data_IF_811639462239
#
_entry.id   IF_811639462239
#
_cell.length_a   1.000
_cell.length_b   1.000
_cell.length_c   1.000
_cell.angle_alpha   90.00
_cell.angle_beta   90.00
_cell.angle_gamma   90.00
#
_symmetry.space_group_name_H-M   'P 1'
#
loop_
_entity.id
_entity.type
_entity.pdbx_description
1 polymer ?
#
# COMPACT_ATOMS: atom_id res chain seq x y z
N UNK A 1 -30.23 30.53 -39.65
CA UNK A 1 -29.35 29.31 -39.71
C UNK A 1 -28.15 29.24 -38.96
N UNK A 2 -28.17 28.48 -37.87
CA UNK A 2 -27.53 28.78 -36.89
C UNK A 2 -25.52 28.92 -36.95
N UNK A 3 -25.19 29.71 -36.60
CA UNK A 3 -23.86 29.80 -35.93
C UNK A 3 -23.61 28.75 -34.95
N UNK A 4 -22.57 27.92 -35.15
CA UNK A 4 -22.31 26.69 -34.09
C UNK A 4 -21.29 27.11 -33.15
N UNK A 5 -20.85 27.92 -32.22
CA UNK A 5 -19.93 27.96 -31.57
C UNK A 5 -19.48 26.50 -30.89
N UNK A 6 -18.34 25.97 -31.34
CA UNK A 6 -17.91 25.06 -31.09
C UNK A 6 -16.63 25.35 -29.74
N UNK A 7 -17.56 24.92 -28.96
CA UNK A 7 -16.79 24.90 -27.53
C UNK A 7 -15.52 24.06 -27.51
N UNK A 8 -14.12 24.38 -27.27
CA UNK A 8 -13.58 23.15 -27.63
C UNK A 8 -13.86 23.11 -26.03
N UNK A 9 -13.64 22.47 -25.12
CA UNK A 9 -13.20 21.64 -23.81
C UNK A 9 -11.86 20.85 -23.76
N UNK A 10 -10.53 22.00 -23.70
CA UNK A 10 -9.55 22.05 -23.00
C UNK A 10 -9.98 21.12 -21.77
N UNK A 11 -9.70 19.94 -21.69
CA UNK A 11 -9.22 18.74 -20.69
C UNK A 11 -8.00 18.86 -20.09
N UNK A 12 -8.14 19.90 -19.25
CA UNK A 12 -6.91 19.89 -18.14
C UNK A 12 -6.61 18.44 -17.62
N UNK A 13 -5.55 17.91 -18.59
CA UNK A 13 -5.14 16.57 -17.16
C UNK A 13 -4.49 17.47 -16.65
N UNK A 14 -4.49 17.31 -15.49
CA UNK A 14 -3.53 17.59 -14.29
C UNK A 14 -3.30 16.79 -13.62
N UNK A 15 -1.79 16.94 -13.82
CA UNK A 15 -1.04 15.31 -13.67
C UNK A 15 -0.26 15.71 -12.05
N UNK A 16 -0.80 14.82 -11.39
CA UNK A 16 -0.90 14.89 -9.84
C UNK A 16 0.42 14.14 -9.55
N UNK A 17 1.33 15.44 -8.94
CA UNK A 17 2.95 14.80 -8.33
C UNK A 17 2.67 14.62 -7.27
N UNK A 18 2.86 12.70 -7.33
CA UNK A 18 3.08 12.04 -6.48
C UNK A 18 4.17 12.00 -5.61
N UNK A 19 4.71 12.60 -4.64
CA UNK A 19 5.69 12.82 -3.79
C UNK A 19 6.52 11.86 -4.07
N UNK A 20 8.01 11.65 -4.30
CA UNK A 20 9.28 10.29 -4.37
C UNK A 20 9.14 9.65 -2.89
N UNK A 21 9.04 10.67 -2.21
CA UNK A 21 10.04 9.91 -1.01
C UNK A 21 9.21 9.10 -0.04
N UNK A 22 8.07 8.13 -0.12
CA UNK A 22 7.60 7.29 0.71
C UNK A 22 6.56 8.40 1.69
N UNK A 23 6.06 7.30 2.74
CA UNK A 23 5.41 7.76 3.66
C UNK A 23 6.14 8.05 4.85
N UNK A 24 6.07 9.05 5.38
CA UNK A 24 7.14 9.71 6.52
C UNK A 24 6.74 9.15 7.81
N UNK A 25 5.43 9.14 8.55
CA UNK A 25 4.78 8.65 9.70
C UNK A 25 3.03 8.40 9.51
N UNK A 26 2.99 7.38 9.08
CA UNK A 26 1.42 6.83 8.35
C UNK A 26 1.16 5.37 9.06
N UNK A 27 2.04 5.49 9.94
CA UNK A 27 1.85 3.66 10.42
C UNK A 27 0.57 3.37 11.05
N UNK A 28 0.03 4.68 11.88
CA UNK A 28 -1.10 3.98 12.80
C UNK A 28 -2.41 4.61 11.74
N UNK A 29 -2.89 5.62 11.49
CA UNK A 29 -3.71 5.86 10.85
C UNK A 29 -3.66 5.23 9.38
N UNK A 30 -2.99 4.55 8.63
CA UNK A 30 -2.83 4.19 7.75
C UNK A 30 -3.06 5.71 6.62
N UNK A 31 -3.15 6.61 7.00
CA UNK A 31 -3.53 7.97 6.08
C UNK A 31 -2.66 8.61 5.74
N UNK A 32 -2.65 8.97 3.94
CA UNK A 32 -1.85 9.56 3.39
C UNK A 32 -1.78 11.26 3.60
N UNK A 33 -0.92 11.48 4.16
CA UNK A 33 -0.44 12.83 4.70
C UNK A 33 -0.03 13.84 3.77
N UNK A 34 -0.45 13.34 2.02
CA UNK A 34 -0.26 14.16 0.97
C UNK A 34 -1.10 15.36 0.74
N UNK A 35 -1.36 16.48 0.63
CA UNK A 35 -1.92 17.13 0.52
C UNK A 35 -2.94 17.10 -0.59
N UNK A 36 -4.07 17.14 -0.83
CA UNK A 36 -5.16 17.14 -1.61
C UNK A 36 -5.33 15.71 -2.23
N UNK A 37 -5.14 14.73 -1.38
CA UNK A 37 -5.51 13.27 -2.02
C UNK A 37 -6.92 13.14 -0.84
N UNK A 38 -8.14 12.73 -1.73
CA UNK A 38 -9.04 11.90 -0.92
C UNK A 38 -8.94 10.63 -1.25
N UNK A 39 -9.15 9.63 0.37
CA UNK A 39 -9.33 8.33 0.03
C UNK A 39 -10.54 7.88 -1.41
N UNK A 40 -9.96 7.09 -2.04
CA UNK A 40 -10.17 6.59 -3.54
C UNK A 40 -11.73 6.35 -2.90
N UNK A 41 -12.63 5.61 -4.08
CA UNK A 41 -14.21 5.88 -3.47
C UNK A 41 -14.14 3.74 -3.16
N UNK A 42 -14.44 3.49 -2.63
CA UNK A 42 -15.50 2.46 -2.16
C UNK A 42 -16.27 1.26 -3.29
N UNK A 43 -16.05 0.26 -3.55
CA UNK A 43 -14.86 -0.83 -3.30
C UNK A 43 -13.59 -0.11 -3.39
N UNK A 44 -12.47 -0.15 -2.62
CA UNK A 44 -11.21 -0.03 -3.14
C UNK A 44 -10.98 -1.50 -4.13
N UNK A 45 -10.15 -0.73 -5.47
CA UNK A 45 -9.50 -1.69 -6.68
C UNK A 45 -8.80 -2.34 -6.68
N UNK A 46 -8.03 -2.67 -5.42
CA UNK A 46 -7.31 -3.47 -4.96
C UNK A 46 -7.40 -4.47 -3.67
N UNK A 47 -6.54 -5.72 -3.90
CA UNK A 47 -6.90 -7.04 -3.25
C UNK A 47 -5.65 -7.28 -2.74
N UNK A 48 -5.35 -7.98 -1.02
CA UNK A 48 -4.15 -8.34 -0.78
C UNK A 48 -4.30 -9.64 -1.06
N UNK A 49 -3.17 -10.21 -1.54
CA UNK A 49 -3.27 -12.09 -1.79
C UNK A 49 -2.03 -12.30 -0.61
N UNK A 50 -1.93 -12.99 0.09
CA UNK A 50 -1.30 -13.38 1.09
C UNK A 50 -0.60 -15.43 0.33
N UNK A 51 0.17 -15.93 0.45
CA UNK A 51 0.56 -17.42 0.01
C UNK A 51 0.02 -17.93 0.78
N UNK A 52 -0.54 -17.93 2.25
CA UNK A 52 -0.97 -18.58 3.09
C UNK A 52 -1.96 -17.66 4.42
N UNK A 53 -2.96 -18.10 4.58
CA UNK A 53 -4.20 -17.90 5.98
C UNK A 53 -3.78 -18.34 7.16
N UNK A 54 -2.94 -18.62 7.44
CA UNK A 54 -2.18 -19.55 8.34
C UNK A 54 -0.67 -19.08 8.52
N UNK A 55 -0.70 -18.80 9.56
CA UNK A 55 1.22 -18.48 10.22
C UNK A 55 1.74 -19.41 10.83
N UNK A 56 3.00 -19.50 10.61
CA UNK A 56 3.62 -19.99 11.52
C UNK A 56 5.13 -19.10 11.75
N UNK A 57 5.44 -19.71 12.82
CA UNK A 57 6.37 -18.81 13.21
C UNK A 57 7.95 -18.90 12.76
N UNK A 58 8.64 -18.01 12.07
CA UNK A 58 9.84 -18.00 10.83
C UNK A 58 10.10 -18.79 9.74
N UNK A 59 8.30 -19.06 9.23
CA UNK A 59 7.61 -19.25 7.93
C UNK A 59 7.62 -18.14 7.36
N UNK A 60 8.55 -17.65 6.26
CA UNK A 60 8.13 -16.55 5.17
C UNK A 60 6.52 -16.57 4.27
N UNK A 61 6.21 -15.52 4.57
CA UNK A 61 5.01 -15.07 3.48
C UNK A 61 4.85 -13.92 3.27
N UNK A 62 4.83 -14.59 1.40
CA UNK A 62 4.73 -13.85 0.33
C UNK A 62 3.06 -12.93 -0.06
N UNK A 63 3.14 -11.53 -0.13
CA UNK A 63 2.17 -10.85 -0.78
C UNK A 63 2.24 -10.35 -1.92
N UNK A 64 1.37 -10.42 -2.32
CA UNK A 64 0.94 -9.92 -3.87
C UNK A 64 -0.57 -9.05 -3.73
N UNK A 65 -0.04 -7.85 -4.25
CA UNK A 65 -1.57 -6.72 -4.62
C UNK A 65 -1.82 -6.89 -5.66
N UNK A 66 -2.85 -7.40 -6.30
CA UNK A 66 -3.85 -7.90 -7.39
C UNK A 66 -4.63 -6.10 -7.47
N UNK A 67 -4.62 -6.22 -8.40
CA UNK A 67 -5.90 -4.29 -8.77
C UNK A 67 -4.67 -3.92 -10.14
N UNK A 68 -5.06 -2.92 -10.53
CA UNK A 68 -4.56 -1.69 -11.49
C UNK A 68 -2.79 -1.60 -11.06
N UNK A 69 -2.29 -1.23 -11.99
CA UNK A 69 -0.98 -0.18 -11.68
C UNK A 69 -1.02 0.55 -10.72
N UNK A 70 -0.15 0.87 -9.41
CA UNK A 70 0.22 1.35 -8.68
C UNK A 70 1.59 2.00 -8.41
N UNK A 71 1.39 3.60 -8.11
CA UNK A 71 2.76 4.47 -7.94
C UNK A 71 3.11 4.86 -6.39
N UNK A 72 1.70 4.34 -5.34
CA UNK A 72 1.84 4.51 -3.98
C UNK A 72 1.82 2.97 -3.24
N UNK A 73 2.48 3.10 -2.05
CA UNK A 73 2.22 1.62 -0.85
C UNK A 73 2.88 1.93 0.16
N UNK A 74 1.46 1.78 1.16
CA UNK A 74 1.69 1.43 2.46
C UNK A 74 1.67 0.42 3.12
N UNK A 75 2.23 -0.89 3.24
CA UNK A 75 2.15 -1.90 3.76
C UNK A 75 2.38 -2.49 4.94
N UNK A 76 1.20 -2.47 5.32
CA UNK A 76 1.67 -2.97 7.35
C UNK A 76 0.96 -4.27 7.61
N UNK A 77 2.06 -5.02 8.60
CA UNK A 77 1.13 -6.38 9.07
C UNK A 77 1.05 -6.06 10.74
N UNK A 78 -0.29 -6.19 11.11
CA UNK A 78 -1.05 -5.81 12.42
C UNK A 78 -1.78 -6.80 12.97
N UNK A 79 -1.89 -7.00 14.13
CA UNK A 79 -2.58 -7.80 15.08
C UNK A 79 -3.97 -7.33 14.85
N UNK A 80 -5.19 -8.33 14.63
CA UNK A 80 -6.66 -7.50 14.96
C UNK A 80 -6.90 -6.75 15.80
N UNK A 81 -6.09 -6.90 17.16
CA UNK A 81 -6.28 -6.58 18.01
C UNK A 81 -5.78 -4.52 18.18
N UNK A 82 -4.72 -4.33 17.56
CA UNK A 82 -4.36 -2.92 17.95
C UNK A 82 -3.35 -2.90 16.38
N UNK A 83 -3.22 -1.41 16.30
CA UNK A 83 -2.24 -0.60 15.34
C UNK A 83 -1.06 -0.94 15.15
N UNK A 84 -0.61 -1.61 15.72
CA UNK A 84 0.93 -1.98 15.75
C UNK A 84 1.61 -3.22 14.66
N UNK A 85 2.87 -2.60 14.05
CA UNK A 85 3.33 -3.41 13.23
C UNK A 85 3.41 -4.40 13.97
N UNK A 86 3.25 -5.27 13.82
CA UNK A 86 4.21 -7.10 13.84
C UNK A 86 4.36 -7.70 12.83
N UNK A 87 5.53 -8.82 13.02
CA UNK A 87 6.71 -9.52 12.31
C UNK A 87 7.31 -8.71 11.79
N UNK A 88 8.29 -9.24 10.61
CA UNK A 88 9.21 -8.16 9.90
C UNK A 88 9.21 -8.39 8.76
N UNK A 89 9.08 -7.21 8.11
CA UNK A 89 9.30 -7.10 6.22
C UNK A 89 10.61 -7.72 5.68
N UNK A 90 11.09 -8.47 4.83
CA UNK A 90 11.89 -8.90 4.34
C UNK A 90 12.41 -7.77 3.08
N UNK A 91 13.70 -8.12 2.32
CA UNK A 91 13.81 -7.05 1.14
C UNK A 91 13.18 -6.45 0.59
N UNK A 92 13.25 -5.26 0.47
CA UNK A 92 12.16 -4.63 -0.30
C UNK A 92 12.31 -4.84 -1.61
N UNK A 93 10.92 -5.09 -2.46
CA UNK A 93 11.09 -4.88 -4.10
C UNK A 93 11.74 -3.53 -4.62
N UNK A 94 12.15 -3.69 -5.41
CA UNK A 94 12.54 -2.66 -6.50
C UNK A 94 11.40 -1.23 -6.39
N UNK A 95 11.94 -0.12 -6.25
CA UNK A 95 10.78 0.95 -6.06
C UNK A 95 10.23 1.02 -4.67
N UNK A 96 10.39 0.43 -3.28
CA UNK A 96 10.05 0.16 -2.27
C UNK A 96 11.11 0.34 -1.54
N UNK A 97 10.90 0.60 -0.06
CA UNK A 97 11.69 0.51 0.98
C UNK A 97 11.31 0.63 2.32
N UNK A 98 12.07 0.12 3.61
CA UNK A 98 11.38 -0.20 5.16
C UNK A 98 10.69 1.76 5.36
N UNK A 99 9.44 1.42 6.03
CA UNK A 99 9.43 2.33 6.77
C UNK A 99 9.24 2.06 8.19
N UNK A 100 10.09 2.69 9.13
CA UNK A 100 9.75 2.32 10.69
C UNK A 100 8.61 2.27 11.15
N UNK A 101 7.95 1.48 11.79
CA UNK A 101 6.67 1.57 12.47
C UNK A 101 6.71 0.78 14.59
N UNK A 102 6.40 1.20 15.05
CA UNK A 102 5.93 1.02 16.00
C UNK A 102 7.10 0.22 16.76
N UNK A 103 8.45 0.90 16.60
CA UNK A 103 9.77 0.91 17.51
C UNK A 103 10.64 -0.58 16.50
N UNK A 104 9.81 -1.02 14.67
CA UNK A 104 10.81 -1.96 14.16
C UNK A 104 10.61 -1.63 12.90
N UNK A 105 12.24 -1.40 12.49
CA UNK A 105 12.74 -0.62 11.94
C UNK A 105 12.20 -1.28 10.01
N UNK A 106 12.07 -2.80 10.37
CA UNK A 106 11.32 -3.58 9.33
C UNK A 106 9.79 -3.36 9.47
N UNK A 107 8.68 -2.28 10.20
CA UNK A 107 7.74 -2.84 10.37
C UNK A 107 6.70 -2.64 9.28
N UNK A 108 6.66 -2.07 8.38
CA UNK A 108 6.45 -1.54 6.97
C UNK A 108 6.79 -1.49 6.37
N UNK A 109 6.12 -1.41 4.75
CA UNK A 109 6.61 -1.20 2.86
C UNK A 109 6.30 0.16 2.75
N UNK A 110 7.18 1.14 2.13
CA UNK A 110 6.27 1.76 1.54
C UNK A 110 7.12 2.36 0.40
N UNK A 111 7.01 2.78 -1.06
CA UNK A 111 7.38 3.56 -2.14
C UNK A 111 8.51 4.55 -1.34
N UNK A 112 9.74 4.35 -2.70
CA UNK A 112 11.05 4.71 -2.46
C UNK A 112 10.91 5.35 -3.30
N UNK A 113 9.99 5.72 -4.69
CA UNK A 113 9.95 6.61 -5.88
C UNK A 113 8.32 6.56 -6.56
N UNK A 114 8.18 7.46 -7.36
CA UNK A 114 6.72 7.22 -8.26
C UNK A 114 7.01 6.13 -9.46
N UNK A 115 7.84 5.23 -9.09
CA UNK A 115 7.79 4.37 -10.89
C UNK A 115 6.81 2.95 -10.01
N UNK A 116 6.07 2.53 -11.17
CA UNK A 116 4.78 2.18 -11.11
C UNK A 116 5.32 0.44 -10.46
N UNK A 117 4.21 -0.02 -9.94
CA UNK A 117 4.62 -1.26 -9.23
C UNK A 117 3.07 -1.74 -9.57
N UNK A 118 3.05 -3.51 -9.85
CA UNK A 118 1.90 -4.25 -10.67
C UNK A 118 1.75 -5.31 -9.67
N UNK A 119 0.79 -6.35 -10.23
CA UNK A 119 0.72 -7.72 -9.65
C UNK A 119 1.85 -8.45 -9.20
N UNK A 120 2.91 -7.95 -10.05
CA UNK A 120 4.21 -8.82 -10.48
C UNK A 120 5.22 -8.92 -9.24
N UNK A 121 4.90 -7.74 -8.45
CA UNK A 121 5.47 -7.17 -7.11
C UNK A 121 5.21 -8.06 -6.00
N UNK A 122 6.68 -8.78 -5.20
CA UNK A 122 6.07 -9.17 -4.31
C UNK A 122 6.67 -9.14 -3.21
N UNK A 123 6.39 -9.05 -2.42
CA UNK A 123 6.27 -8.56 -0.52
C UNK A 123 6.56 -10.00 -0.12
N UNK A 124 7.46 -9.63 0.93
CA UNK A 124 7.78 -11.17 1.27
C UNK A 124 7.64 -10.21 3.54
N UNK A 125 7.05 -11.07 4.43
CA UNK A 125 7.12 -11.10 5.86
C UNK A 125 7.29 -12.17 6.64
N UNK A 126 7.97 -11.67 7.51
CA UNK A 126 7.88 -12.92 8.43
C UNK A 126 7.51 -12.56 9.59
N UNK A 127 6.73 -13.87 10.13
CA UNK A 127 5.25 -13.84 11.43
C UNK A 127 6.27 -13.64 12.67
N UNK A 128 5.73 -13.04 13.50
CA UNK A 128 6.46 -13.11 14.68
C UNK A 128 6.57 -14.20 15.26
N UNK A 129 7.81 -14.41 16.49
CA UNK A 129 8.24 -15.95 17.25
C UNK A 129 7.43 -16.13 17.68
N UNK A 130 6.41 -15.03 18.35
CA UNK A 130 4.66 -15.42 19.40
C UNK A 130 3.84 -15.85 18.74
N UNK A 131 3.88 -15.68 17.44
CA UNK A 131 2.28 -16.41 17.06
C UNK A 131 2.80 -17.55 16.83
N UNK A 132 1.61 -18.13 17.75
CA UNK A 132 1.39 -19.57 17.88
C UNK A 132 -0.31 -19.51 17.57
N UNK A 133 -0.14 -20.53 16.16
CA UNK A 133 -1.17 -21.18 15.06
C UNK A 133 -2.24 -19.80 14.94
N UNK A 134 -1.78 -18.59 15.12
CA UNK A 134 -2.99 -17.32 14.65
C UNK A 134 -3.25 -17.64 13.22
N UNK A 135 -4.76 -18.98 13.34
CA UNK A 135 -5.48 -18.41 12.13
C UNK A 135 -6.22 -17.00 11.92
N UNK A 136 -5.65 -16.67 10.26
CA UNK A 136 -5.60 -15.43 9.84
C UNK A 136 -7.67 -15.64 10.55
N UNK A 137 -8.09 -14.89 11.07
CA UNK A 137 -9.67 -15.21 11.33
C UNK A 137 -9.69 -13.38 11.19
N UNK A 138 -8.63 -12.36 11.12
CA UNK A 138 -8.58 -10.93 10.66
C UNK A 138 -8.03 -10.54 9.78
N UNK A 139 -8.09 -9.36 9.09
CA UNK A 139 -7.44 -8.92 8.13
C UNK A 139 -5.33 -8.74 9.05
N UNK A 140 -5.07 -9.54 8.26
CA UNK A 140 -3.38 -9.66 9.34
C UNK A 140 -2.59 -8.08 8.51
N UNK A 141 -2.86 -8.02 6.73
CA UNK A 141 -2.70 -7.07 6.16
C UNK A 141 -3.32 -6.26 5.67
N UNK A 142 -2.59 -4.71 5.94
CA UNK A 142 -3.37 -3.56 5.80
C UNK A 142 -2.94 -3.25 4.39
N UNK A 143 -2.71 -2.78 3.16
CA UNK A 143 -2.42 -2.25 2.38
C UNK A 143 -3.10 -0.39 2.21
N UNK A 144 -2.42 0.58 2.29
CA UNK A 144 -2.81 2.25 1.41
C UNK A 144 -2.35 2.24 0.77
N UNK A 145 -3.03 2.67 -1.01
CA UNK A 145 -2.71 2.49 -2.16
C UNK A 145 -2.87 3.23 -3.38
N UNK A 146 -2.37 4.51 -3.87
CA UNK A 146 -2.49 5.58 -4.05
C UNK A 146 -2.10 5.63 -6.00
N UNK A 147 -2.96 5.55 -6.77
CA UNK A 147 -3.28 5.82 -8.35
C UNK A 147 -2.30 7.00 -8.47
N UNK A 148 -1.80 7.37 -9.60
CA UNK A 148 -2.12 8.29 -10.04
C UNK A 148 -3.09 8.83 -10.17
N UNK A 149 -3.67 9.98 -9.51
CA UNK A 149 -5.05 10.43 -9.53
C UNK A 149 -4.78 10.98 -10.91
N UNK A 150 -5.50 10.60 -11.80
CA UNK A 150 -6.10 11.53 -13.23
C UNK A 150 -6.71 12.63 -12.02
N UNK A 151 -6.35 14.16 -11.66
CA UNK A 151 -6.82 15.00 -11.60
C UNK A 151 -7.50 15.44 -12.71
#
# INVERSE_FOLDING_TARGET
MLCFFGVVILQVLTSVLSYPSGAPTACVDMMPRHGGVQPKPNPAPYTIHPSSTTFQTGKPITVVIKGPDYSSVLLEARSGFDSKATGTWQTPPTNTKFLACSGNQQGAITHANTNIKNNSTVYTWIPPATAKNVLQRKNIFFAEIENPILV
#
